data_IF_885248216068
#
_entry.id   IF_885248216068
#
_cell.length_a   1.000
_cell.length_b   1.000
_cell.length_c   1.000
_cell.angle_alpha   90.00
_cell.angle_beta   90.00
_cell.angle_gamma   90.00
#
_symmetry.space_group_name_H-M   'P 1'
#
loop_
_entity.id
_entity.type
_entity.pdbx_description
1 polymer ?
#
# COMPACT_ATOMS: atom_id res chain seq x y z
N UNK A 1 -26.18 -9.21 -27.71
CA UNK A 1 -25.05 -9.78 -26.78
C UNK A 1 -24.98 -11.25 -26.76
N UNK A 2 -23.75 -11.72 -27.49
CA UNK A 2 -23.33 -13.02 -26.78
C UNK A 2 -23.45 -13.79 -25.21
N UNK A 3 -23.45 -15.08 -25.63
CA UNK A 3 -23.38 -15.87 -23.73
C UNK A 3 -21.84 -15.38 -23.28
N UNK A 4 -20.73 -14.63 -23.66
CA UNK A 4 -19.49 -14.49 -23.65
C UNK A 4 -19.72 -13.46 -22.84
N UNK A 5 -20.22 -12.19 -23.71
CA UNK A 5 -20.27 -11.23 -23.70
C UNK A 5 -21.53 -10.96 -21.88
N UNK A 6 -22.21 -12.26 -21.89
CA UNK A 6 -23.37 -11.65 -21.02
C UNK A 6 -22.06 -12.00 -19.64
N UNK A 7 -21.16 -12.77 -20.01
CA UNK A 7 -20.32 -13.42 -18.51
C UNK A 7 -19.60 -12.11 -18.15
N UNK A 8 -19.26 -11.33 -18.76
CA UNK A 8 -18.26 -10.17 -18.32
C UNK A 8 -18.75 -9.44 -17.36
N UNK A 9 -20.62 -9.57 -17.67
CA UNK A 9 -21.52 -8.69 -16.91
C UNK A 9 -21.78 -9.44 -15.37
N UNK A 10 -21.11 -10.00 -15.45
CA UNK A 10 -21.78 -10.85 -13.85
C UNK A 10 -20.02 -10.39 -13.11
N UNK A 11 -21.01 -10.21 -11.58
CA UNK A 11 -19.79 -9.89 -10.62
C UNK A 11 -20.22 -11.19 -9.07
N UNK A 12 -18.72 -10.94 -8.63
CA UNK A 12 -18.94 -11.64 -7.20
C UNK A 12 -18.51 -11.44 -6.66
N UNK A 13 -19.62 -10.27 -5.97
CA UNK A 13 -19.47 -9.83 -4.77
C UNK A 13 -18.87 -9.80 -3.62
N UNK A 14 -19.10 -11.11 -3.40
CA UNK A 14 -18.80 -11.49 -1.74
C UNK A 14 -17.24 -12.04 -1.77
N UNK A 15 -16.19 -11.84 -2.61
CA UNK A 15 -14.91 -12.56 -2.65
C UNK A 15 -14.17 -11.50 -2.53
N UNK A 16 -14.80 -10.28 -1.78
CA UNK A 16 -14.16 -9.13 -1.66
C UNK A 16 -13.97 -9.10 0.22
N UNK A 17 -13.07 -9.41 0.58
CA UNK A 17 -12.74 -9.74 2.13
C UNK A 17 -11.78 -8.83 2.73
N UNK A 18 -11.33 -7.95 1.94
CA UNK A 18 -9.68 -7.46 3.12
C UNK A 18 -10.04 -5.23 2.04
N UNK A 19 -9.64 -4.26 2.97
CA UNK A 19 -9.65 -3.24 2.41
C UNK A 19 -8.73 -3.14 1.21
N UNK A 20 -7.30 -3.78 1.54
CA UNK A 20 -6.66 -3.69 0.01
C UNK A 20 -6.74 -3.70 -1.11
N UNK A 21 -7.86 -5.11 -1.26
CA UNK A 21 -8.75 -5.48 -2.62
C UNK A 21 -9.65 -4.48 -2.67
N UNK A 22 -10.43 -3.57 -2.16
CA UNK A 22 -11.36 -2.62 -2.51
C UNK A 22 -10.19 -1.31 -2.68
N UNK A 23 -9.48 -1.08 -2.00
CA UNK A 23 -8.61 -0.37 -2.53
C UNK A 23 -7.88 -0.22 -4.02
N UNK A 24 -7.57 -1.65 -4.07
CA UNK A 24 -6.79 -1.86 -5.75
C UNK A 24 -8.45 -1.59 -6.91
N UNK A 25 -9.72 -1.91 -5.89
CA UNK A 25 -10.95 -1.45 -7.52
C UNK A 25 -10.78 -0.13 -7.79
N UNK A 26 -10.41 0.58 -6.47
CA UNK A 26 -10.94 1.95 -6.70
C UNK A 26 -9.68 2.61 -7.42
N UNK A 27 -8.66 1.89 -7.55
CA UNK A 27 -7.20 2.43 -8.38
C UNK A 27 -7.67 2.24 -9.41
N UNK A 28 -8.16 0.73 -9.87
CA UNK A 28 -8.30 0.66 -11.02
C UNK A 28 -9.51 1.34 -11.48
N UNK A 29 -10.61 1.72 -10.85
CA UNK A 29 -11.72 2.41 -11.60
C UNK A 29 -11.19 4.20 -11.74
N UNK A 30 -10.04 4.50 -10.72
CA UNK A 30 -9.58 5.79 -11.44
C UNK A 30 -8.93 5.95 -12.62
N UNK A 31 -7.64 4.66 -12.60
CA UNK A 31 -7.13 4.23 -13.49
C UNK A 31 -8.12 3.93 -15.25
N UNK A 32 -8.96 3.52 -15.18
CA UNK A 32 -9.73 3.24 -16.14
C UNK A 32 -10.45 4.82 -16.59
N UNK A 33 -11.06 5.72 -15.77
CA UNK A 33 -11.75 6.99 -15.92
C UNK A 33 -10.77 7.93 -16.55
N UNK A 34 -9.32 7.80 -16.18
CA UNK A 34 -8.73 8.81 -16.70
C UNK A 34 -8.03 8.12 -18.09
N UNK A 35 -8.17 7.01 -18.48
CA UNK A 35 -7.83 6.23 -19.80
C UNK A 35 -8.74 6.45 -20.51
N UNK A 36 -10.04 5.71 -20.33
CA UNK A 36 -11.13 5.82 -21.04
C UNK A 36 -12.28 7.06 -21.47
N UNK A 37 -12.04 7.87 -20.22
CA UNK A 37 -13.45 9.17 -20.20
C UNK A 37 -13.28 9.78 -21.35
N UNK A 38 -11.77 10.32 -21.39
CA UNK A 38 -11.19 11.36 -22.52
C UNK A 38 -11.79 10.99 -24.13
N UNK A 39 -11.71 9.92 -24.22
CA UNK A 39 -12.52 9.07 -25.45
C UNK A 39 -13.34 9.44 -26.37
N UNK A 40 -14.23 9.87 -25.02
CA UNK A 40 -15.40 10.29 -24.82
C UNK A 40 -16.11 11.92 -25.57
N UNK A 41 -14.85 12.48 -25.41
CA UNK A 41 -14.84 13.96 -25.56
C UNK A 41 -15.58 15.04 -24.93
N UNK A 42 -16.17 14.21 -23.55
CA UNK A 42 -16.79 14.85 -22.84
C UNK A 42 -15.73 15.81 -21.42
N UNK A 43 -16.22 16.42 -21.11
CA UNK A 43 -15.60 17.37 -19.87
C UNK A 43 -15.48 16.48 -18.85
N UNK A 44 -14.60 16.84 -17.91
CA UNK A 44 -14.39 16.07 -16.57
C UNK A 44 -15.25 16.42 -15.54
N UNK A 45 -16.04 17.92 -15.92
CA UNK A 45 -16.94 18.80 -15.02
C UNK A 45 -18.06 18.04 -14.68
N UNK A 46 -18.62 17.09 -15.55
CA UNK A 46 -19.63 15.74 -15.75
C UNK A 46 -19.55 14.72 -14.85
N UNK A 47 -17.78 14.97 -14.83
CA UNK A 47 -18.18 13.47 -13.77
C UNK A 47 -16.96 13.57 -12.47
N UNK A 48 -16.80 15.12 -12.03
CA UNK A 48 -15.78 15.29 -11.29
C UNK A 48 -16.17 15.05 -10.08
N UNK A 49 -17.34 15.02 -9.52
CA UNK A 49 -17.94 14.74 -8.23
C UNK A 49 -17.36 13.20 -7.79
N UNK A 50 -17.84 12.67 -8.52
CA UNK A 50 -17.87 11.44 -8.26
C UNK A 50 -16.37 10.95 -8.69
N UNK A 51 -15.09 10.98 -9.33
CA UNK A 51 -14.41 11.48 -9.40
C UNK A 51 -13.15 11.27 -8.73
N UNK A 52 -13.71 12.83 -7.79
CA UNK A 52 -13.01 13.26 -6.64
C UNK A 52 -13.39 12.16 -5.31
N UNK A 53 -14.57 12.05 -5.47
CA UNK A 53 -14.57 10.43 -4.04
C UNK A 53 -14.12 9.71 -4.26
N UNK A 54 -13.71 8.98 -5.33
CA UNK A 54 -13.12 7.88 -5.89
C UNK A 54 -11.96 7.88 -5.37
N UNK A 55 -11.10 8.78 -6.09
CA UNK A 55 -9.40 9.16 -5.92
C UNK A 55 -9.05 9.22 -4.22
N UNK A 56 -10.09 9.80 -3.70
CA UNK A 56 -9.90 10.66 -2.28
C UNK A 56 -9.96 9.21 -1.35
N UNK A 57 -11.15 8.05 -1.91
CA UNK A 57 -11.24 7.10 -0.78
C UNK A 57 -10.72 6.19 -1.26
N UNK A 58 -9.77 5.79 -2.54
CA UNK A 58 -8.59 5.38 -2.76
C UNK A 58 -7.33 5.55 -1.68
N UNK A 59 -7.29 6.99 -1.89
CA UNK A 59 -5.86 6.94 -1.12
C UNK A 59 -6.57 6.71 0.63
N UNK A 60 -7.66 7.11 1.04
CA UNK A 60 -8.07 6.49 2.42
C UNK A 60 -7.37 5.04 2.65
N UNK A 61 -8.33 4.16 1.74
CA UNK A 61 -7.95 2.39 2.16
C UNK A 61 -6.94 2.49 1.84
N UNK A 62 -5.68 2.65 1.22
CA UNK A 62 -4.33 2.90 1.12
C UNK A 62 -3.72 2.86 2.18
N UNK A 63 -4.09 4.75 2.26
CA UNK A 63 -3.58 4.89 3.87
C UNK A 63 -3.81 3.93 5.30
N UNK A 64 -4.86 3.62 5.69
CA UNK A 64 -5.09 2.68 6.53
C UNK A 64 -4.58 1.47 6.11
N UNK A 65 -5.12 0.57 5.04
CA UNK A 65 -4.10 -0.48 4.87
C UNK A 65 -2.20 -0.41 5.70
N UNK A 66 -1.37 0.53 5.01
CA UNK A 66 -0.31 0.39 4.99
C UNK A 66 -0.04 1.00 6.69
N UNK A 67 -0.78 2.05 7.09
CA UNK A 67 -1.20 2.40 8.96
C UNK A 67 -1.48 1.01 9.42
N UNK A 68 -1.81 -0.26 9.43
CA UNK A 68 -2.40 -0.85 9.74
C UNK A 68 -1.04 -1.91 9.90
N UNK A 69 -0.26 -2.17 8.34
CA UNK A 69 0.36 -2.96 8.40
C UNK A 69 1.58 -2.55 9.13
N UNK A 70 2.36 -1.34 9.07
CA UNK A 70 3.34 -0.53 10.16
C UNK A 70 3.13 -0.76 11.59
N UNK A 71 1.57 -0.76 11.96
CA UNK A 71 1.27 -0.72 13.53
C UNK A 71 2.05 -2.20 13.88
N UNK A 72 1.75 -3.54 12.84
CA UNK A 72 2.22 -4.64 13.07
C UNK A 72 4.32 -4.46 13.89
N UNK A 73 4.59 -3.66 13.29
CA UNK A 73 6.04 -3.46 13.35
C UNK A 73 6.86 -2.56 14.03
N UNK A 74 5.85 -1.05 14.19
CA UNK A 74 6.24 -0.24 15.21
C UNK A 74 5.77 -0.61 16.83
N UNK A 75 5.02 -1.44 16.73
CA UNK A 75 4.43 -1.40 18.15
C UNK A 75 4.14 -0.59 18.66
N UNK A 76 3.68 0.29 18.39
CA UNK A 76 3.14 1.63 19.39
C UNK A 76 1.68 2.01 19.33
N UNK A 77 1.27 1.51 20.99
CA UNK A 77 0.19 2.21 21.30
C UNK A 77 -0.64 2.98 20.66
N UNK A 78 0.68 4.28 20.81
CA UNK A 78 0.08 5.43 20.70
C UNK A 78 0.04 5.83 18.96
N UNK A 79 -1.12 6.86 18.61
CA UNK A 79 -1.71 7.08 17.99
C UNK A 79 -0.95 9.06 18.16
N UNK A 80 -0.87 9.09 16.74
CA UNK A 80 -0.47 10.89 17.09
C UNK A 80 -1.05 11.74 16.53
N UNK A 81 -2.10 11.64 15.46
CA UNK A 81 -3.20 11.87 15.16
C UNK A 81 -4.24 11.47 15.45
N UNK A 82 -5.03 10.71 16.02
CA UNK A 82 -6.23 9.93 16.54
C UNK A 82 -5.83 9.38 17.76
N UNK A 83 -7.00 9.33 18.61
CA UNK A 83 -7.20 9.35 20.31
C UNK A 83 -7.11 7.50 20.42
N UNK A 84 -7.78 6.89 19.58
CA UNK A 84 -7.36 5.23 19.36
C UNK A 84 -7.74 4.89 17.71
N UNK A 85 -7.33 3.74 17.64
CA UNK A 85 -7.77 2.76 16.69
C UNK A 85 -9.18 2.49 15.92
N UNK A 86 -10.06 2.34 16.83
CA UNK A 86 -11.04 2.48 16.39
C UNK A 86 -11.61 3.84 15.39
N UNK A 87 -11.57 4.82 15.86
CA UNK A 87 -11.59 6.40 15.21
C UNK A 87 -10.51 6.43 14.23
N UNK A 88 -9.41 5.74 14.12
CA UNK A 88 -8.89 6.01 12.54
C UNK A 88 -9.69 5.08 12.12
N UNK A 89 -9.53 3.62 12.05
CA UNK A 89 -10.22 2.89 10.77
C UNK A 89 -11.91 3.51 10.70
N UNK A 90 -12.38 4.39 11.24
CA UNK A 90 -13.63 4.68 11.21
C UNK A 90 -13.58 5.82 10.52
N UNK A 91 -12.51 6.84 10.19
CA UNK A 91 -12.11 7.96 10.03
C UNK A 91 -11.98 8.04 8.34
N UNK A 92 -12.67 8.91 8.16
CA UNK A 92 -12.41 9.75 6.59
C UNK A 92 -11.36 11.09 6.23
N UNK A 93 -10.60 11.27 7.69
CA UNK A 93 -9.79 12.68 7.64
C UNK A 93 -8.64 12.06 7.06
N UNK A 94 -8.61 12.62 5.59
CA UNK A 94 -7.08 12.35 4.89
C UNK A 94 -6.08 13.09 5.28
N UNK A 95 -5.90 14.12 6.14
CA UNK A 95 -4.87 15.14 6.75
C UNK A 95 -4.31 14.43 8.38
N UNK A 96 -5.80 13.87 8.83
CA UNK A 96 -5.07 13.10 9.83
C UNK A 96 -4.78 11.57 9.41
N UNK A 97 -4.87 10.74 8.41
CA UNK A 97 -4.48 9.39 8.51
C UNK A 97 -3.32 9.58 7.74
N UNK A 98 -2.73 10.87 6.32
CA UNK A 98 -1.26 11.05 5.75
C UNK A 98 -0.69 11.22 7.38
N UNK A 99 -0.57 12.07 7.69
CA UNK A 99 0.26 12.52 9.57
C UNK A 99 0.56 11.51 10.28
N UNK A 100 -0.70 10.24 10.55
CA UNK A 100 -0.31 9.14 11.06
C UNK A 100 0.40 7.81 10.67
N UNK A 101 0.19 7.72 8.98
CA UNK A 101 1.09 7.22 8.14
C UNK A 101 2.64 7.26 7.84
N UNK A 102 2.77 8.80 7.67
CA UNK A 102 3.99 9.47 7.79
C UNK A 102 4.80 8.86 9.52
N UNK A 103 4.10 9.61 10.40
CA UNK A 103 4.54 8.92 11.69
C UNK A 103 4.71 6.95 12.66
N UNK A 104 3.94 6.44 11.78
CA UNK A 104 4.19 5.01 11.86
C UNK A 104 5.50 4.34 11.20
N UNK A 105 5.54 5.01 9.83
CA UNK A 105 6.57 4.93 8.69
C UNK A 105 7.91 5.22 9.95
N UNK A 106 7.52 6.41 10.30
CA UNK A 106 8.97 6.75 10.73
C UNK A 106 9.52 5.69 12.49
N UNK A 107 8.28 5.80 13.05
CA UNK A 107 8.34 5.09 14.18
C UNK A 107 8.90 3.37 14.19
N UNK A 108 7.95 3.08 12.72
CA UNK A 108 8.71 1.33 12.53
C UNK A 108 10.53 1.97 11.93
N UNK A 109 10.94 2.78 11.23
CA UNK A 109 11.94 2.88 10.80
C UNK A 109 13.27 2.94 11.66
N UNK A 110 12.37 3.76 12.84
CA UNK A 110 13.69 3.91 13.90
C UNK A 110 13.65 2.53 14.95
N UNK A 111 12.52 1.81 14.94
CA UNK A 111 12.59 0.44 15.66
C UNK A 111 13.29 -0.66 15.39
N UNK A 112 13.21 -0.97 13.98
CA UNK A 112 13.59 -1.60 12.77
C UNK A 112 15.10 -1.24 12.71
N UNK A 113 15.56 -0.25 12.93
CA UNK A 113 17.48 0.54 12.50
C UNK A 113 17.08 0.41 11.01
N UNK A 114 16.31 0.81 10.23
CA UNK A 114 16.03 1.00 8.61
C UNK A 114 16.74 2.30 8.69
N UNK A 115 17.46 1.74 7.24
CA UNK A 115 18.63 2.77 6.65
C UNK A 115 18.08 4.77 6.10
N UNK A 116 19.05 5.59 5.97
CA UNK A 116 18.30 6.80 6.01
C UNK A 116 18.47 7.11 4.33
N UNK A 117 19.04 6.42 3.36
CA UNK A 117 18.38 6.74 2.12
C UNK A 117 16.99 6.38 1.83
N UNK A 118 16.51 4.70 2.57
CA UNK A 118 15.26 4.77 2.61
C UNK A 118 14.53 5.69 2.99
N UNK A 119 14.50 6.54 3.80
CA UNK A 119 13.45 7.23 4.76
C UNK A 119 13.47 8.46 3.98
N UNK A 120 14.56 8.63 3.36
CA UNK A 120 15.33 9.77 1.65
C UNK A 120 13.95 10.00 1.37
N UNK A 121 14.07 8.71 0.08
CA UNK A 121 13.35 8.07 -0.75
C UNK A 121 11.84 7.65 -0.26
N UNK A 122 10.95 7.61 1.20
CA UNK A 122 9.81 7.80 1.71
C UNK A 122 9.71 9.21 1.15
N UNK A 123 10.23 9.92 2.19
CA UNK A 123 9.78 11.21 2.34
C UNK A 123 9.77 11.81 0.68
N UNK A 124 10.27 12.03 -0.10
CA UNK A 124 10.47 12.41 -1.17
C UNK A 124 8.97 12.19 -2.09
N UNK A 125 8.53 10.76 -2.06
CA UNK A 125 7.26 10.51 -2.00
C UNK A 125 5.97 11.35 -1.51
N UNK A 126 6.04 11.05 -0.12
CA UNK A 126 5.39 11.55 0.67
C UNK A 126 4.83 12.91 0.33
N UNK A 127 5.96 13.70 -0.54
CA UNK A 127 5.43 14.90 -0.33
C UNK A 127 4.61 15.34 -1.35
N UNK A 128 4.02 14.26 -2.32
CA UNK A 128 3.62 14.13 -3.29
C UNK A 128 2.02 14.25 -2.80
N UNK A 129 1.81 13.00 -1.64
CA UNK A 129 0.52 12.93 -0.65
C UNK A 129 0.18 14.22 0.12
N UNK A 130 0.95 14.94 0.26
CA UNK A 130 0.87 15.83 0.84
C UNK A 130 -0.09 16.98 -0.45
N UNK A 131 0.40 17.43 -1.14
CA UNK A 131 -0.09 18.13 -2.19
C UNK A 131 -1.47 17.43 -2.66
N UNK A 132 -1.48 16.46 -2.71
CA UNK A 132 -2.84 15.97 -3.38
C UNK A 132 -3.63 15.73 -2.39
N UNK A 133 -3.67 16.27 -0.83
CA UNK A 133 -4.52 16.20 0.26
C UNK A 133 -4.81 17.20 0.06
N UNK A 134 -3.71 18.61 -0.02
CA UNK A 134 -4.10 19.96 -0.35
C UNK A 134 -5.29 20.03 -1.59
N UNK A 135 -5.28 19.90 -2.45
CA UNK A 135 -6.00 19.85 -3.39
C UNK A 135 -7.48 18.89 -3.28
N UNK A 136 -7.05 17.72 -2.88
CA UNK A 136 -8.75 17.40 -2.31
C UNK A 136 -9.43 18.19 -0.93
N UNK A 137 -8.54 18.82 -0.48
CA UNK A 137 -9.35 19.93 0.66
C UNK A 137 -9.74 19.53 1.70
N UNK A 138 -10.39 18.00 1.48
CA UNK A 138 -11.83 17.55 2.92
C UNK A 138 -11.34 16.06 2.82
N UNK A 139 -12.30 15.70 3.63
CA UNK A 139 -12.29 13.73 4.03
C UNK A 139 -13.15 13.60 2.60
N UNK A 140 -12.64 12.14 2.66
CA UNK A 140 -13.35 11.56 1.36
C UNK A 140 -15.06 11.23 1.06
N UNK A 141 -15.52 11.74 2.88
CA UNK A 141 -16.84 11.78 2.51
C UNK A 141 -17.82 13.14 1.80
N UNK A 142 -16.69 14.10 1.70
CA UNK A 142 -17.24 15.22 0.94
C UNK A 142 -18.12 15.45 -0.09
N UNK A 143 -17.30 15.04 -1.04
CA UNK A 143 -17.49 14.17 -2.35
C UNK A 143 -18.63 13.72 -2.29
N UNK A 144 -19.68 13.24 -1.73
CA UNK A 144 -20.91 12.59 -1.62
C UNK A 144 -21.93 13.30 -1.97
N UNK A 145 -22.19 14.55 -0.77
CA UNK A 145 -23.19 15.01 -0.55
C UNK A 145 -23.36 16.67 -1.48
N UNK A 146 -23.81 17.57 -1.77
CA UNK A 146 -23.80 18.88 -1.96
C UNK A 146 -23.56 19.46 -1.33
N UNK A 147 -24.47 19.06 0.11
CA UNK A 147 -24.83 19.91 1.55
C UNK A 147 -24.01 18.82 2.52
N UNK A 148 -23.57 19.63 3.70
CA UNK A 148 -22.66 19.09 4.47
C UNK A 148 -24.03 19.40 5.50
N UNK A 149 -24.01 17.86 6.96
CA UNK A 149 -25.43 18.16 7.76
C UNK A 149 -24.47 17.99 8.91
N UNK A 150 -24.76 18.43 10.05
CA UNK A 150 -23.96 18.65 11.26
C UNK A 150 -24.78 17.28 11.76
N UNK A 151 -24.20 17.17 13.27
CA UNK A 151 -24.48 15.65 14.13
C UNK A 151 -26.26 16.39 14.83
N UNK A 152 -27.19 17.07 14.12
CA UNK A 152 -28.18 17.26 14.46
C UNK A 152 -29.29 16.78 13.44
N UNK A 153 -28.45 16.42 11.88
CA UNK A 153 -28.88 16.29 10.60
C UNK A 153 -29.42 17.88 10.22
N UNK A 154 -28.85 18.98 10.38
CA UNK A 154 -29.14 20.23 9.85
C UNK A 154 -28.18 20.67 8.54
N UNK A 155 -28.48 21.39 7.74
CA UNK A 155 -27.65 21.48 6.48
C UNK A 155 -26.92 22.51 7.35
N UNK A 156 -25.04 22.63 7.35
CA UNK A 156 -24.15 23.69 7.72
C UNK A 156 -23.67 24.18 6.99
N UNK A 157 -23.12 23.71 5.67
CA UNK A 157 -22.17 24.08 4.87
C UNK A 157 -22.07 23.29 3.23
N UNK A 158 -21.82 24.12 2.25
CA UNK A 158 -21.78 23.16 1.10
C UNK A 158 -20.83 22.70 1.29
N UNK A 159 -20.62 21.37 0.52
CA UNK A 159 -19.30 19.96 0.50
C UNK A 159 -18.18 21.06 -0.54
N UNK A 160 -18.44 21.88 -1.03
CA UNK A 160 -17.50 22.37 -1.99
C UNK A 160 -17.35 23.88 -2.03
N UNK A 161 -16.50 24.17 -2.41
CA UNK A 161 -16.70 25.78 -2.72
C UNK A 161 -17.05 25.72 -4.66
N UNK A 162 -18.11 27.01 -4.44
CA UNK A 162 -18.37 26.94 -5.63
C UNK A 162 -17.59 27.46 -6.93
N UNK A 163 -16.64 28.10 -6.59
CA UNK A 163 -15.43 28.85 -7.60
C UNK A 163 -14.21 27.46 -7.94
N UNK A 164 -14.01 26.76 -6.99
CA UNK A 164 -13.16 25.98 -7.08
C UNK A 164 -12.91 25.18 -8.61
N UNK A 165 -11.70 25.65 -8.71
CA UNK A 165 -11.11 24.99 -10.02
C UNK A 165 -10.36 23.53 -9.96
N UNK A 166 -10.19 22.60 -10.67
CA UNK A 166 -9.28 21.65 -10.28
C UNK A 166 -8.65 20.97 -11.64
N UNK A 167 -7.81 21.31 -12.12
CA UNK A 167 -6.96 20.43 -12.83
C UNK A 167 -6.55 19.38 -12.78
N UNK A 168 -7.65 18.01 -13.64
CA UNK A 168 -7.89 16.63 -13.60
C UNK A 168 -6.85 16.29 -13.80
N UNK A 169 -5.95 17.01 -15.27
CA UNK A 169 -4.58 16.68 -15.75
C UNK A 169 -3.29 16.65 -14.67
N UNK A 170 -2.80 17.49 -13.90
CA UNK A 170 -2.52 17.34 -13.26
C UNK A 170 -2.81 16.56 -11.61
N UNK A 171 -4.23 16.32 -11.06
CA UNK A 171 -4.34 15.91 -10.40
C UNK A 171 -4.35 13.81 -10.74
N UNK A 172 -4.58 13.44 -11.69
CA UNK A 172 -4.12 12.14 -12.35
C UNK A 172 -2.20 11.92 -11.76
N UNK A 173 -1.67 12.75 -12.46
CA UNK A 173 0.14 12.78 -12.12
C UNK A 173 0.27 12.67 -10.36
N UNK A 174 -0.54 13.37 -9.93
CA UNK A 174 -0.47 13.65 -8.62
C UNK A 174 -1.09 11.96 -8.20
N UNK A 175 -2.29 11.41 -8.20
CA UNK A 175 -2.79 10.36 -7.53
C UNK A 175 -1.82 9.34 -8.34
N UNK A 176 -0.94 9.53 -9.20
CA UNK A 176 0.13 8.41 -9.87
C UNK A 176 1.13 8.10 -9.06
N UNK A 177 1.80 9.22 -8.44
CA UNK A 177 2.96 9.20 -7.65
C UNK A 177 2.55 8.76 -5.98
N UNK A 178 1.02 9.12 -6.14
CA UNK A 178 0.20 8.54 -4.75
C UNK A 178 0.28 6.92 -4.31
N UNK A 179 0.00 6.55 -5.74
CA UNK A 179 -0.81 5.16 -5.82
C UNK A 179 0.49 4.67 -5.21
N UNK A 180 2.13 4.88 -6.11
CA UNK A 180 3.12 4.36 -6.25
C UNK A 180 3.53 4.36 -4.79
N UNK A 181 3.62 5.81 -4.49
CA UNK A 181 3.74 5.37 -2.36
C UNK A 181 3.51 4.58 -2.15
N UNK A 182 1.75 4.46 -1.89
CA UNK A 182 1.09 3.62 -1.10
C UNK A 182 1.35 2.08 -1.44
N UNK A 183 1.34 1.88 -2.92
CA UNK A 183 1.67 0.12 -3.10
C UNK A 183 3.66 0.02 -2.83
N UNK A 184 4.06 0.80 -2.84
CA UNK A 184 5.75 0.87 -2.93
C UNK A 184 6.26 0.71 -0.83
N UNK A 185 5.17 1.50 -0.03
CA UNK A 185 5.92 1.95 1.27
C UNK A 185 6.41 0.23 2.11
N UNK A 186 5.49 -0.67 1.47
CA UNK A 186 5.57 -1.86 2.25
C UNK A 186 6.57 -2.40 1.61
N UNK A 187 7.11 -2.81 0.32
CA UNK A 187 8.11 -3.22 -0.05
C UNK A 187 9.28 -2.45 0.46
N UNK A 188 9.80 -1.14 0.44
CA UNK A 188 10.46 -0.39 1.04
C UNK A 188 11.69 -0.91 2.06
N UNK A 189 10.56 -1.52 3.04
CA UNK A 189 11.00 -1.99 4.17
C UNK A 189 11.23 -3.67 4.67
N UNK A 190 10.45 -4.03 3.44
CA UNK A 190 10.22 -5.24 3.36
C UNK A 190 11.42 -6.38 4.17
N UNK A 191 12.60 -5.78 3.71
CA UNK A 191 13.91 -6.46 4.09
C UNK A 191 14.00 -6.48 5.94
N UNK A 192 13.16 -5.83 6.33
CA UNK A 192 13.42 -5.55 7.96
C UNK A 192 12.31 -6.18 8.59
N UNK A 193 11.24 -5.82 7.77
CA UNK A 193 9.44 -6.34 8.69
C UNK A 193 9.67 -7.92 8.47
N UNK A 194 9.85 -8.54 7.12
CA UNK A 194 10.23 -9.75 6.97
C UNK A 194 11.11 -10.60 8.02
N UNK A 195 12.19 -10.09 7.91
CA UNK A 195 13.06 -10.46 8.71
C UNK A 195 12.62 -10.36 10.28
N UNK A 196 11.82 -9.54 10.97
CA UNK A 196 10.98 -9.84 11.91
C UNK A 196 10.37 -10.60 12.10
N UNK A 197 9.80 -11.16 10.95
CA UNK A 197 8.81 -12.17 10.54
C UNK A 197 8.84 -13.25 11.06
N UNK A 198 10.25 -13.96 10.04
CA UNK A 198 11.58 -14.89 10.07
C UNK A 198 11.82 -14.93 11.75
N UNK A 199 12.67 -14.05 12.38
CA UNK A 199 12.72 -14.72 13.88
C UNK A 199 12.08 -14.56 14.91
N UNK A 200 10.45 -14.39 14.62
CA UNK A 200 9.29 -14.67 15.58
C UNK A 200 8.92 -15.83 14.98
N UNK A 201 8.93 -16.27 13.91
CA UNK A 201 8.71 -17.99 13.64
C UNK A 201 9.52 -18.79 13.83
N UNK A 202 11.10 -18.20 13.59
CA UNK A 202 12.28 -18.76 13.61
C UNK A 202 13.10 -18.47 14.51
N UNK A 203 13.43 -18.29 16.07
CA UNK A 203 13.84 -17.35 17.10
C UNK A 203 15.73 -17.92 16.82
N UNK A 204 15.78 -19.36 16.32
CA UNK A 204 17.34 -19.29 15.92
C UNK A 204 18.12 -18.03 14.65
N UNK A 205 17.20 -18.07 14.32
CA UNK A 205 17.45 -16.54 13.45
C UNK A 205 18.38 -15.62 13.54
N UNK A 206 17.65 -15.54 15.22
CA UNK A 206 17.98 -14.36 16.21
C UNK A 206 19.61 -13.71 15.96
N UNK A 207 20.62 -15.13 15.98
CA UNK A 207 21.82 -14.68 16.67
C UNK A 207 22.56 -14.44 15.09
N UNK A 208 21.58 -15.03 14.26
CA UNK A 208 22.61 -14.87 12.86
C UNK A 208 21.88 -13.65 11.77
N UNK A 209 21.63 -12.54 11.93
CA UNK A 209 21.46 -11.71 11.28
C UNK A 209 22.27 -10.76 11.02
N UNK A 210 23.32 -10.75 11.64
CA UNK A 210 24.71 -9.37 11.68
C UNK A 210 25.04 -10.53 10.30
N UNK A 211 25.26 -11.49 10.17
CA UNK A 211 25.63 -12.17 8.80
C UNK A 211 25.07 -12.44 7.81
N UNK A 212 23.92 -11.53 7.53
CA UNK A 212 22.84 -11.58 6.61
C UNK A 212 22.93 -10.77 5.82
N UNK A 213 22.57 -10.28 4.74
CA UNK A 213 22.76 -8.90 4.06
C UNK A 213 21.18 -8.97 3.70
N UNK A 214 20.61 -10.24 3.38
CA UNK A 214 18.91 -9.46 2.64
C UNK A 214 17.94 -10.89 2.84
N UNK A 215 16.60 -10.55 3.87
CA UNK A 215 15.55 -11.49 4.14
C UNK A 215 14.65 -10.91 3.50
N UNK A 216 13.62 -11.64 2.18
CA UNK A 216 13.03 -11.35 1.94
C UNK A 216 11.82 -12.46 1.38
N UNK A 217 10.78 -12.45 1.76
CA UNK A 217 9.56 -13.09 2.09
C UNK A 217 8.76 -12.80 0.45
N UNK A 218 8.91 -14.33 0.13
CA UNK A 218 7.58 -14.16 -1.72
C UNK A 218 6.65 -15.00 -0.98
N UNK A 219 5.71 -14.95 -1.59
CA UNK A 219 4.14 -15.40 -1.02
C UNK A 219 4.38 -17.19 -1.93
N UNK A 220 3.29 -18.22 -1.33
CA UNK A 220 3.55 -19.39 -1.64
C UNK A 220 1.87 -19.76 -2.19
N UNK A 221 2.08 -19.32 -3.42
CA UNK A 221 0.71 -19.67 -4.49
C UNK A 221 1.50 -20.60 -5.36
N UNK A 222 0.86 -22.03 -5.53
CA UNK A 222 1.17 -22.97 -6.68
C UNK A 222 2.37 -23.62 -6.74
N UNK A 223 3.19 -24.10 -6.08
CA UNK A 223 4.18 -24.46 -6.25
C UNK A 223 5.73 -23.96 -6.71
N UNK A 224 5.51 -22.98 -5.72
CA UNK A 224 6.89 -21.21 -5.88
C UNK A 224 8.00 -21.69 -5.39
N UNK A 225 7.89 -22.41 -4.42
CA UNK A 225 8.87 -23.39 -3.62
C UNK A 225 9.75 -24.17 -4.88
N UNK A 226 8.91 -24.69 -5.21
CA UNK A 226 9.67 -25.60 -6.40
C UNK A 226 10.48 -25.02 -7.24
N UNK A 227 9.59 -24.09 -8.05
CA UNK A 227 10.07 -23.53 -9.13
C UNK A 227 11.30 -22.77 -8.39
N UNK A 228 11.29 -21.74 -7.39
CA UNK A 228 12.45 -21.34 -6.48
C UNK A 228 13.80 -21.91 -6.86
N UNK A 229 13.51 -23.61 -6.17
CA UNK A 229 14.41 -24.49 -5.70
C UNK A 229 15.19 -24.77 -6.96
N UNK A 230 14.29 -25.11 -8.06
CA UNK A 230 14.76 -25.43 -9.25
C UNK A 230 15.18 -24.31 -10.18
N UNK A 231 15.09 -23.14 -10.11
CA UNK A 231 16.06 -22.04 -10.36
C UNK A 231 17.58 -22.08 -9.71
N UNK A 232 17.35 -22.12 -8.66
CA UNK A 232 18.71 -22.30 -7.59
C UNK A 232 19.57 -23.68 -7.92
N UNK A 233 18.92 -24.65 -8.46
CA UNK A 233 19.57 -25.91 -8.70
C UNK A 233 20.22 -25.68 -10.22
N UNK A 234 19.92 -24.63 -10.95
CA UNK A 234 20.80 -24.83 -12.46
C UNK A 234 21.57 -23.52 -12.34
N UNK A 235 20.91 -22.29 -11.37
CA UNK A 235 21.87 -21.49 -11.39
C UNK A 235 23.82 -21.35 -10.64
N UNK A 236 23.86 -21.88 -9.48
CA UNK A 236 23.96 -21.88 -8.09
C UNK A 236 24.46 -23.59 -7.70
N UNK A 237 25.59 -23.32 -7.06
CA UNK A 237 25.53 -24.76 -6.51
C UNK A 237 25.14 -25.14 -5.23
N UNK A 238 24.35 -26.22 -5.35
CA UNK A 238 24.00 -26.53 -4.10
C UNK A 238 24.80 -27.35 -3.17
N UNK A 239 24.35 -26.54 -1.45
CA UNK A 239 25.46 -27.08 -0.50
C UNK A 239 24.39 -27.60 0.39
N UNK A 240 23.29 -27.96 0.84
CA UNK A 240 22.53 -28.02 1.66
C UNK A 240 20.64 -28.40 0.89
N UNK A 241 20.45 -28.49 1.48
CA UNK A 241 18.86 -29.08 0.96
C UNK A 241 17.98 -27.67 0.73
N UNK A 242 18.60 -27.06 1.19
CA UNK A 242 17.78 -25.25 1.76
C UNK A 242 19.11 -24.53 1.78
N UNK A 243 20.30 -24.84 0.66
CA UNK A 243 21.17 -23.56 0.65
C UNK A 243 21.88 -23.97 -0.48
N UNK A 244 22.26 -22.31 -1.16
CA UNK A 244 23.22 -22.69 -2.58
C UNK A 244 23.94 -21.78 -2.47
N UNK A 245 25.35 -21.70 -2.90
CA UNK A 245 26.47 -20.77 -3.06
C UNK A 245 26.47 -20.14 -4.64
N UNK A 246 26.07 -18.92 -5.09
CA UNK A 246 26.26 -18.41 -6.27
C UNK A 246 28.11 -17.90 -6.45
N UNK A 247 28.28 -18.52 -7.57
CA UNK A 247 29.94 -18.67 -7.86
C UNK A 247 30.31 -16.82 -8.00
N UNK A 248 29.46 -16.34 -8.91
CA UNK A 248 29.79 -15.24 -9.72
C UNK A 248 29.54 -13.76 -8.54
N UNK A 249 28.63 -14.00 -7.53
CA UNK A 249 28.44 -13.27 -6.37
C UNK A 249 29.27 -13.28 -5.45
N UNK A 250 29.95 -14.58 -4.91
CA UNK A 250 30.43 -15.15 -3.87
C UNK A 250 29.59 -15.41 -2.80
N UNK A 251 28.25 -15.53 -2.71
CA UNK A 251 27.63 -15.19 -1.73
C UNK A 251 26.69 -16.42 -1.49
N UNK A 252 26.04 -16.54 -0.38
CA UNK A 252 25.45 -17.79 -0.28
C UNK A 252 23.59 -17.33 -0.10
N UNK A 253 23.10 -18.70 -0.74
CA UNK A 253 21.76 -17.96 -0.46
C UNK A 253 20.65 -19.45 0.75
N UNK A 254 19.91 -19.09 2.05
CA UNK A 254 19.29 -20.11 2.55
C UNK A 254 17.79 -20.21 2.22
N UNK A 255 17.37 -20.62 2.10
CA UNK A 255 15.60 -20.95 1.71
C UNK A 255 15.28 -21.42 2.73
N UNK A 256 14.26 -20.50 3.42
CA UNK A 256 13.30 -20.87 4.89
C UNK A 256 11.84 -20.48 4.03
N UNK A 257 10.94 -21.92 4.63
CA UNK A 257 9.46 -22.10 4.33
C UNK A 257 8.71 -21.42 5.65
N UNK A 258 8.16 -21.13 5.58
CA UNK A 258 7.06 -20.63 6.80
C UNK A 258 5.70 -20.43 6.59
N UNK A 259 4.56 -20.79 6.76
CA UNK A 259 2.94 -20.79 6.70
C UNK A 259 3.10 -20.62 4.65
N UNK A 260 2.57 -19.88 4.09
CA UNK A 260 2.56 -19.13 3.01
C UNK A 260 3.79 -18.33 2.28
N UNK A 261 5.23 -18.21 2.97
CA UNK A 261 5.65 -17.73 2.51
C UNK A 261 7.29 -18.51 2.70
N UNK A 262 7.99 -17.96 1.35
CA UNK A 262 9.79 -18.53 1.00
C UNK A 262 10.26 -17.49 1.58
N UNK A 263 10.95 -17.48 2.55
CA UNK A 263 12.21 -16.83 3.59
C UNK A 263 13.56 -16.99 2.33
N UNK A 264 13.92 -15.71 1.60
CA UNK A 264 15.14 -15.86 1.46
C UNK A 264 16.24 -15.07 1.57
N UNK A 265 17.34 -15.62 2.22
CA UNK A 265 18.44 -15.25 3.38
C UNK A 265 19.33 -14.90 2.57
N UNK A 266 20.03 -14.42 2.10
CA UNK A 266 21.58 -14.06 1.55
C UNK A 266 22.40 -13.55 2.35
N UNK A 267 23.61 -14.82 2.52
CA UNK A 267 24.91 -14.52 3.33
C UNK A 267 26.34 -14.44 2.55
N UNK A 268 26.85 -13.39 2.80
CA UNK A 268 28.25 -13.41 2.44
C UNK A 268 29.04 -13.76 3.03
#
# INVERSE_FOLDING_TARGET
MDKRQRENYKAWIGYINSDSRIWGQYTDMVDFVYKEYPKTKQKFEVIAIPLLFTMSHAIELGLKENIMHLKKYSQSKLLTAFNDWMILVKSHNLKGLSKEFNSQFNKTCKKLGVENDIKAGFNKLYGELEKIIVVLEKGTETYRYANKLDNKSEFVEKSLEFEKKIDFYELEKLFTEVDKLLTRTTNLISEYTDYVDLVEAHPQYKIGYKNRLLCRALYVGGGTDLKIRKKFDKEMIRQEDDKWFDKDQGESIEMVIHDDHVYLLLKK
#
